data_IF_862300494445
#
_entry.id   IF_862300494445
#
_cell.length_a   1.000
_cell.length_b   1.000
_cell.length_c   1.000
_cell.angle_alpha   90.00
_cell.angle_beta   90.00
_cell.angle_gamma   90.00
#
_symmetry.space_group_name_H-M   'P 1'
#
loop_
_entity.id
_entity.type
_entity.pdbx_description
1 polymer ?
#
# COMPACT_ATOMS: atom_id res chain seq x y z
N UNK A 1 20.15 -4.13 3.37
CA UNK A 1 19.19 -4.71 2.63
C UNK A 1 19.32 -5.88 1.73
N UNK A 2 18.92 -6.84 1.49
CA UNK A 2 18.78 -8.28 0.40
C UNK A 2 18.79 -7.18 -0.82
N UNK A 3 19.30 -7.38 -2.11
CA UNK A 3 18.82 -6.80 -2.78
C UNK A 3 17.62 -7.66 -3.10
N UNK A 4 16.33 -7.09 -3.84
CA UNK A 4 15.67 -7.94 -4.58
C UNK A 4 15.84 -7.59 -6.09
N UNK A 5 15.84 -9.26 -6.82
CA UNK A 5 15.68 -9.77 -8.07
C UNK A 5 14.94 -9.72 -8.85
N UNK A 6 14.46 -9.44 -10.25
CA UNK A 6 13.15 -9.99 -11.07
C UNK A 6 13.01 -11.25 -10.91
N UNK A 7 13.52 -12.24 -10.60
CA UNK A 7 13.83 -13.76 -10.29
C UNK A 7 12.91 -14.19 -9.11
N UNK A 8 13.31 -13.11 -8.30
CA UNK A 8 12.55 -12.88 -6.35
C UNK A 8 10.74 -12.58 -6.34
N UNK A 9 10.73 -11.48 -7.43
CA UNK A 9 9.32 -11.08 -8.18
C UNK A 9 8.79 -12.23 -8.54
N UNK A 10 9.25 -12.46 -9.68
CA UNK A 10 8.66 -13.97 -10.55
C UNK A 10 8.67 -14.94 -9.81
N UNK A 11 9.10 -15.67 -8.54
CA UNK A 11 8.86 -16.56 -7.78
C UNK A 11 7.70 -16.48 -7.01
N UNK A 12 8.21 -14.97 -6.69
CA UNK A 12 6.71 -14.53 -5.59
C UNK A 12 5.21 -14.68 -6.02
N UNK A 13 5.62 -13.99 -7.95
CA UNK A 13 4.25 -14.01 -8.33
C UNK A 13 3.63 -16.22 -8.94
N UNK A 14 4.35 -16.45 -8.95
CA UNK A 14 4.26 -17.99 -9.14
C UNK A 14 3.44 -18.37 -7.38
N UNK A 15 4.40 -18.23 -6.72
CA UNK A 15 3.79 -18.54 -5.31
C UNK A 15 2.38 -18.21 -5.34
N UNK A 16 1.86 -17.45 -5.71
CA UNK A 16 0.49 -16.29 -5.41
C UNK A 16 -0.23 -17.14 -5.80
N UNK A 17 0.33 -17.52 -7.77
CA UNK A 17 -0.90 -18.44 -8.63
C UNK A 17 -1.09 -19.72 -8.19
N UNK A 18 -0.27 -20.32 -7.78
CA UNK A 18 -0.22 -21.73 -7.02
C UNK A 18 -0.88 -21.83 -5.86
N UNK A 19 -0.82 -20.59 -5.34
CA UNK A 19 -2.04 -20.86 -3.66
C UNK A 19 -3.11 -19.89 -4.41
N UNK A 20 -3.55 -19.72 -5.56
CA UNK A 20 -4.99 -19.32 -5.99
C UNK A 20 -5.48 -18.59 -5.94
N UNK A 21 -4.66 -17.20 -5.17
CA UNK A 21 -5.38 -16.13 -4.95
C UNK A 21 -5.16 -15.05 -6.54
N UNK A 22 -6.46 -14.37 -6.08
CA UNK A 22 -7.00 -13.70 -7.32
C UNK A 22 -6.67 -12.47 -8.01
N UNK A 23 -5.92 -12.65 -9.36
CA UNK A 23 -5.20 -11.96 -9.95
C UNK A 23 -6.63 -10.80 -10.11
N UNK A 24 -6.60 -9.57 -9.85
CA UNK A 24 -7.38 -8.28 -10.72
C UNK A 24 -6.44 -7.42 -11.48
N UNK A 25 -6.71 -7.40 -13.11
CA UNK A 25 -6.54 -6.00 -13.49
C UNK A 25 -6.89 -5.07 -13.33
N UNK A 26 -7.16 -3.73 -13.01
CA UNK A 26 -7.52 -2.54 -13.00
C UNK A 26 -6.78 -0.78 -13.87
N UNK A 27 -7.76 -0.43 -14.64
CA UNK A 27 -7.56 0.89 -14.69
C UNK A 27 -7.97 1.99 -14.17
N UNK A 28 -7.03 2.80 -13.27
CA UNK A 28 -7.36 3.77 -12.22
C UNK A 28 -6.80 4.94 -12.82
N UNK A 29 -7.01 6.17 -12.89
CA UNK A 29 -7.11 7.45 -13.39
C UNK A 29 -5.68 7.31 -14.77
N UNK A 30 -6.09 6.54 -15.60
CA UNK A 30 -5.30 5.98 -16.89
C UNK A 30 -3.76 5.06 -16.90
N UNK A 31 -4.01 4.92 -15.22
CA UNK A 31 -2.65 3.71 -14.93
C UNK A 31 -3.85 2.57 -15.10
N UNK A 32 -2.53 1.48 -15.89
CA UNK A 32 -3.28 -0.16 -15.85
C UNK A 32 -1.59 -0.92 -15.03
N UNK A 33 -2.45 -1.70 -14.22
CA UNK A 33 -1.60 -2.58 -13.39
C UNK A 33 -2.44 -3.55 -13.17
N UNK A 34 -1.90 -4.42 -12.80
CA UNK A 34 -2.94 -5.97 -12.22
C UNK A 34 -2.13 -5.99 -10.17
N UNK A 35 -3.02 -6.83 -9.36
CA UNK A 35 -2.83 -6.82 -8.14
C UNK A 35 -3.47 -8.20 -7.75
N UNK A 36 -3.03 -8.75 -6.47
CA UNK A 36 -3.69 -10.04 -5.74
C UNK A 36 -4.56 -9.95 -4.72
N UNK A 37 -5.36 -10.45 -5.14
CA UNK A 37 -6.07 -10.12 -3.56
C UNK A 37 -5.74 -11.74 -2.55
N UNK A 38 -5.75 -10.84 -1.31
CA UNK A 38 -4.75 -11.28 -0.83
C UNK A 38 -5.40 -12.01 0.74
N UNK A 39 -5.53 -12.92 1.41
CA UNK A 39 -6.21 -13.80 2.47
C UNK A 39 -5.43 -12.40 3.61
N UNK A 40 -6.65 -12.20 4.47
CA UNK A 40 -6.03 -11.20 6.11
C UNK A 40 -5.47 -11.86 6.71
N UNK A 41 -5.35 -13.21 6.85
CA UNK A 41 -4.43 -13.99 7.81
C UNK A 41 -3.22 -14.07 7.49
N UNK A 42 -2.58 -14.18 6.55
CA UNK A 42 -1.42 -13.62 6.35
C UNK A 42 -0.54 -12.12 6.89
N UNK A 43 -1.31 -11.77 7.24
CA UNK A 43 -0.91 -10.73 8.60
C UNK A 43 -2.32 -9.95 9.40
N UNK A 44 -2.21 -10.62 10.20
CA UNK A 44 -3.64 -10.96 11.06
C UNK A 44 -3.18 -9.73 12.10
N UNK A 45 -1.80 -9.21 11.81
CA UNK A 45 -1.36 -7.52 13.15
C UNK A 45 -1.90 -6.56 12.32
N UNK A 46 -2.01 -6.32 11.36
CA UNK A 46 -2.30 -5.25 10.17
C UNK A 46 -3.35 -5.36 9.36
N UNK A 47 -4.64 -4.91 9.88
CA UNK A 47 -6.07 -5.04 8.97
C UNK A 47 -5.65 -4.31 7.63
N UNK A 48 -6.96 -4.93 6.62
CA UNK A 48 -6.45 -3.69 5.17
C UNK A 48 -5.35 -3.83 4.84
N UNK A 49 -4.51 -4.84 5.08
CA UNK A 49 -2.64 -4.61 4.56
C UNK A 49 -2.75 -4.44 2.69
N UNK A 50 -1.94 -3.56 2.40
CA UNK A 50 -0.95 -3.80 1.27
C UNK A 50 0.40 -4.67 1.52
N UNK A 51 0.62 -5.24 0.39
CA UNK A 51 1.97 -5.40 0.05
C UNK A 51 2.61 -5.13 -1.35
N UNK A 52 3.58 -5.12 -0.88
CA UNK A 52 4.63 -5.09 -2.43
C UNK A 52 5.60 -5.56 -2.28
N UNK A 53 6.12 -6.59 -3.62
CA UNK A 53 7.71 -6.76 -3.68
C UNK A 53 7.73 -5.94 -5.37
N UNK A 54 9.22 -5.33 -5.33
CA UNK A 54 9.90 -4.77 -6.77
C UNK A 54 11.56 -5.04 -6.75
N UNK A 55 11.46 -5.47 -7.96
CA UNK A 55 13.26 -5.49 -8.06
C UNK A 55 13.97 -4.16 -7.93
N UNK A 56 14.76 -4.39 -7.51
CA UNK A 56 15.57 -3.28 -7.33
C UNK A 56 16.45 -2.23 -8.61
N UNK A 57 16.12 -2.94 -9.63
CA UNK A 57 15.86 -2.30 -10.97
C UNK A 57 14.25 -1.77 -11.47
N UNK A 58 13.54 -1.79 -10.53
CA UNK A 58 12.15 -1.66 -11.10
C UNK A 58 11.29 -2.63 -12.25
N UNK A 59 12.33 -3.25 -13.13
CA UNK A 59 11.36 -3.77 -14.21
C UNK A 59 11.02 -4.90 -13.86
N UNK A 60 10.36 -5.40 -12.65
CA UNK A 60 9.23 -6.62 -12.36
C UNK A 60 8.45 -6.01 -11.00
N UNK A 61 7.48 -6.17 -10.72
CA UNK A 61 6.84 -6.12 -9.21
C UNK A 61 6.01 -6.92 -9.03
N UNK A 62 5.14 -7.00 -8.19
CA UNK A 62 3.83 -8.00 -7.43
C UNK A 62 3.07 -6.74 -6.33
N UNK A 63 2.46 -6.52 -6.51
CA UNK A 63 1.34 -5.98 -5.48
C UNK A 63 0.18 -6.70 -5.33
N UNK A 64 0.05 -6.94 -3.63
CA UNK A 64 -1.00 -7.75 -2.87
C UNK A 64 -1.64 -6.82 -1.94
N UNK A 65 -2.93 -6.96 -2.17
CA UNK A 65 -4.08 -6.17 -1.38
C UNK A 65 -4.97 -7.39 -0.77
N UNK A 66 -5.26 -7.13 0.51
CA UNK A 66 -6.05 -8.03 1.67
C UNK A 66 -7.58 -8.03 1.34
N UNK A 67 -8.00 -9.10 1.05
CA UNK A 67 -9.23 -9.28 0.96
C UNK A 67 -10.46 -8.60 2.31
N UNK A 68 -9.72 -8.15 3.05
CA UNK A 68 -10.73 -7.44 4.41
C UNK A 68 -11.25 -5.93 3.60
N UNK A 69 -10.36 -5.37 2.49
CA UNK A 69 -10.50 -4.64 1.98
C UNK A 69 -11.73 -5.01 1.31
N UNK A 70 -13.09 -4.25 1.42
CA UNK A 70 -13.76 -3.89 0.09
C UNK A 70 -13.89 -3.79 -1.16
N UNK A 71 -14.11 -4.62 -1.92
CA UNK A 71 -13.93 -4.82 -3.73
C UNK A 71 -13.52 -3.71 -4.20
N UNK A 72 -14.98 -2.63 -3.96
CA UNK A 72 -14.42 -0.90 -4.41
C UNK A 72 -13.16 0.04 -4.00
N UNK A 73 -12.36 -0.61 -3.03
CA UNK A 73 -11.56 0.24 -2.22
C UNK A 73 -10.07 -0.36 -3.03
N UNK A 74 -9.62 -1.95 -3.33
CA UNK A 74 -8.95 -2.56 -2.93
C UNK A 74 -8.43 -2.05 -4.82
N UNK A 75 -8.78 -1.93 -6.07
CA UNK A 75 -7.53 -0.70 -6.52
C UNK A 75 -7.10 0.48 -6.55
N UNK A 76 -7.30 1.17 -5.77
CA UNK A 76 -6.88 2.62 -5.07
C UNK A 76 -6.01 2.20 -4.35
N UNK A 77 -6.05 1.13 -3.00
CA UNK A 77 -4.88 0.56 -2.65
C UNK A 77 -3.64 0.40 -3.07
N UNK A 78 -3.85 -0.82 -4.03
CA UNK A 78 -3.03 -0.86 -4.65
C UNK A 78 -2.44 0.17 -6.01
N UNK A 79 -3.20 1.12 -6.54
CA UNK A 79 -2.65 2.18 -7.11
C UNK A 79 -1.90 2.85 -6.07
N UNK A 80 -2.04 3.02 -4.71
CA UNK A 80 -0.50 4.15 -4.26
C UNK A 80 0.43 3.26 -3.92
N UNK A 81 0.06 1.47 -4.01
CA UNK A 81 1.66 0.76 -4.10
C UNK A 81 2.39 0.90 -5.39
N UNK A 82 1.59 0.90 -6.16
CA UNK A 82 2.20 1.02 -7.97
C UNK A 82 2.62 2.57 -7.77
N UNK A 83 1.99 3.36 -7.79
CA UNK A 83 2.67 5.20 -7.51
C UNK A 83 3.44 4.85 -6.70
N UNK A 84 3.47 4.99 -5.36
CA UNK A 84 4.82 5.28 -4.63
C UNK A 84 5.84 4.13 -4.92
N UNK A 85 5.88 3.17 -5.21
CA UNK A 85 7.60 2.15 -5.24
C UNK A 85 7.47 1.43 -6.84
N UNK A 86 6.83 2.08 -8.24
CA UNK A 86 6.74 1.95 -9.53
C UNK A 86 7.15 2.89 -10.12
N UNK A 87 5.87 3.69 -9.93
CA UNK A 87 6.02 4.96 -10.61
C UNK A 87 7.48 6.43 -10.51
N UNK A 88 7.25 6.51 -8.76
CA UNK A 88 7.86 7.53 -7.85
C UNK A 88 9.43 7.20 -7.71
N UNK A 89 9.22 5.45 -6.92
CA UNK A 89 10.75 4.95 -6.80
C UNK A 89 10.83 5.17 -5.21
N UNK A 90 11.43 3.50 -4.61
CA UNK A 90 11.25 3.39 -3.23
C UNK A 90 12.15 3.90 -2.17
N UNK A 91 13.35 5.51 -3.16
CA UNK A 91 14.64 5.53 -2.55
C UNK A 91 14.02 6.80 -2.20
N UNK A 92 12.98 7.89 -2.82
CA UNK A 92 12.88 8.76 -3.26
C UNK A 92 11.84 9.20 -1.78
N UNK A 93 12.53 10.55 -1.10
CA UNK A 93 11.80 10.97 0.09
C UNK A 93 10.30 11.44 -0.28
N UNK A 94 9.45 11.40 0.60
CA UNK A 94 7.93 11.72 0.41
C UNK A 94 7.36 10.71 -0.43
N UNK A 95 7.45 10.15 -1.00
CA UNK A 95 7.02 9.15 -1.96
C UNK A 95 5.40 8.94 -1.22
N UNK A 96 5.51 8.27 -0.49
CA UNK A 96 4.19 7.81 0.47
C UNK A 96 3.03 8.93 0.12
N UNK A 97 3.76 10.02 0.95
CA UNK A 97 2.63 11.65 0.55
C UNK A 97 1.94 11.43 -0.42
N UNK A 98 3.13 11.79 -1.66
CA UNK A 98 2.79 11.88 -2.82
C UNK A 98 2.05 10.30 -3.34
N UNK A 99 1.98 9.46 -3.53
CA UNK A 99 1.13 8.23 -4.27
C UNK A 99 -0.33 8.52 -2.83
N UNK A 100 -0.31 9.03 -1.77
CA UNK A 100 -1.31 9.17 -1.25
C UNK A 100 -2.18 9.82 -2.02
N UNK A 101 -2.08 11.37 -2.02
CA UNK A 101 -2.66 12.51 -3.12
C UNK A 101 -3.07 12.05 -4.27
N UNK A 102 -2.04 10.88 -5.05
CA UNK A 102 -2.28 10.28 -6.46
C UNK A 102 -3.89 9.59 -6.18
N UNK A 103 -4.10 8.53 -4.96
CA UNK A 103 -4.91 7.65 -4.67
C UNK A 103 -6.08 8.25 -4.30
N UNK A 104 -6.21 9.58 -3.42
CA UNK A 104 -7.46 10.14 -3.14
C UNK A 104 -8.18 10.64 -4.39
N UNK A 105 -7.02 11.34 -5.11
CA UNK A 105 -7.70 12.23 -6.23
C UNK A 105 -7.93 11.24 -7.20
N UNK A 106 -8.24 9.97 -7.16
CA UNK A 106 -8.53 8.91 -7.94
C UNK A 106 -9.79 8.77 -7.62
N UNK A 107 -9.89 8.38 -6.40
CA UNK A 107 -11.43 7.68 -5.50
C UNK A 107 -12.26 8.89 -5.87
N UNK A 108 -13.18 7.49 -6.50
CA UNK A 108 -14.48 8.28 -6.96
C UNK A 108 -15.51 9.17 -5.65
N UNK A 109 -15.93 9.99 -6.16
CA UNK A 109 -16.46 11.12 -4.75
C UNK A 109 -17.49 10.82 -4.15
N UNK A 110 -18.30 9.67 -4.29
CA UNK A 110 -19.32 9.09 -3.82
C UNK A 110 -18.90 7.89 -2.84
N UNK A 111 -17.28 7.36 -2.89
CA UNK A 111 -16.80 6.70 -1.64
C UNK A 111 -15.46 7.08 -0.63
N UNK A 112 -14.80 8.18 -1.78
CA UNK A 112 -13.92 9.23 -1.56
C UNK A 112 -13.74 9.54 0.35
N UNK A 113 -14.91 9.81 0.99
CA UNK A 113 -15.12 9.83 2.41
C UNK A 113 -14.71 9.09 3.26
N UNK A 114 -15.63 8.27 3.00
CA UNK A 114 -15.40 6.54 3.38
C UNK A 114 -14.57 5.82 3.32
N UNK A 115 -13.55 6.12 2.68
CA UNK A 115 -12.35 5.57 1.90
C UNK A 115 -11.29 5.84 2.55
N UNK A 116 -11.10 7.28 2.60
CA UNK A 116 -10.45 8.13 3.56
C UNK A 116 -10.43 8.18 5.09
N UNK A 117 -11.33 7.37 5.36
CA UNK A 117 -11.19 7.49 7.24
C UNK A 117 -11.05 5.76 7.44
N UNK A 118 -11.11 5.11 6.39
CA UNK A 118 -10.61 3.70 6.14
C UNK A 118 -9.31 3.15 5.81
N UNK A 119 -8.77 4.60 5.32
CA UNK A 119 -7.11 4.44 5.00
C UNK A 119 -6.80 4.91 6.06
N UNK A 120 -7.36 6.14 6.99
CA UNK A 120 -6.38 7.08 8.39
C UNK A 120 -6.37 5.90 9.09
N UNK A 121 -7.43 5.14 9.36
CA UNK A 121 -7.67 3.75 10.13
C UNK A 121 -6.22 3.07 10.18
N UNK A 122 -6.00 2.90 8.83
CA UNK A 122 -5.15 1.85 8.15
C UNK A 122 -3.89 2.65 9.07
N UNK A 123 -3.33 3.67 8.50
CA UNK A 123 -2.37 4.57 8.71
C UNK A 123 -1.87 4.28 10.52
N UNK A 124 -2.92 4.88 10.99
CA UNK A 124 -3.02 4.92 12.59
C UNK A 124 -2.29 3.72 12.80
N UNK A 125 -3.03 2.41 12.17
CA UNK A 125 -2.54 1.11 13.06
C UNK A 125 -0.96 0.65 12.20
N UNK A 126 -0.67 1.13 10.75
CA UNK A 126 0.49 0.80 10.35
C UNK A 126 1.52 1.92 11.14
N UNK A 127 1.59 2.74 11.38
CA UNK A 127 2.20 3.72 12.54
C UNK A 127 2.60 3.02 13.99
N UNK A 128 1.75 2.38 14.50
CA UNK A 128 1.35 1.61 15.25
C UNK A 128 2.14 0.18 15.64
N UNK A 129 2.37 -0.48 14.68
CA UNK A 129 2.94 -1.55 14.50
C UNK A 129 4.16 -1.51 14.16
N UNK A 130 4.89 -0.38 13.42
CA UNK A 130 5.78 -0.10 12.94
C UNK A 130 6.41 0.48 14.01
N UNK A 131 6.50 0.93 14.75
CA UNK A 131 7.03 2.05 16.00
C UNK A 131 6.94 0.90 17.18
N UNK A 132 6.09 -0.01 17.35
CA UNK A 132 6.45 -1.34 18.31
C UNK A 132 7.66 -2.53 17.41
N UNK A 133 7.44 -2.60 16.15
CA UNK A 133 8.43 -3.41 15.48
C UNK A 133 10.19 -2.59 15.95
N UNK A 134 10.03 -1.68 15.89
CA UNK A 134 11.43 -0.58 15.85
C UNK A 134 11.73 -0.95 17.58
N UNK A 135 11.23 -0.58 18.53
CA UNK A 135 11.04 -0.70 20.19
C UNK A 135 11.47 -2.18 20.19
N UNK A 136 10.86 -3.31 19.99
CA UNK A 136 11.05 -4.76 19.77
C UNK A 136 12.87 -5.26 19.07
N UNK A 137 12.66 -3.97 18.43
CA UNK A 137 14.75 -4.30 17.51
C UNK A 137 13.83 -4.96 16.00
N UNK A 138 13.06 -5.32 15.97
CA UNK A 138 12.63 -6.01 14.55
C UNK A 138 12.97 -4.74 13.61
N UNK A 139 13.55 -4.12 12.66
CA UNK A 139 14.06 -3.38 11.92
C UNK A 139 13.49 -3.35 10.38
N UNK A 140 11.99 -3.77 10.58
CA UNK A 140 11.51 -4.34 9.04
C UNK A 140 11.57 -2.61 8.16
N UNK A 141 11.19 -1.36 8.79
CA UNK A 141 11.14 0.01 8.21
C UNK A 141 12.55 0.56 9.08
N UNK A 142 12.76 1.58 8.28
CA UNK A 142 13.72 2.47 8.57
C UNK A 142 12.98 3.72 9.55
N UNK A 143 13.72 4.58 10.36
CA UNK A 143 12.89 5.82 10.82
C UNK A 143 12.59 6.75 9.75
N UNK A 144 13.08 6.96 8.60
CA UNK A 144 12.63 7.60 7.78
C UNK A 144 11.19 6.91 6.98
N UNK A 145 11.01 5.57 6.52
CA UNK A 145 9.86 5.54 6.22
C UNK A 145 8.79 5.49 7.38
N UNK A 146 8.98 5.08 9.12
CA UNK A 146 7.83 5.94 10.06
C UNK A 146 7.46 7.10 9.91
N UNK A 147 8.78 8.13 9.93
CA UNK A 147 8.44 9.67 9.78
C UNK A 147 7.38 9.93 8.49
N UNK A 148 7.79 9.16 7.32
CA UNK A 148 7.00 9.04 5.73
C UNK A 148 4.80 8.43 6.09
N UNK A 149 5.14 7.50 7.20
CA UNK A 149 3.93 6.77 7.50
C UNK A 149 3.11 8.18 8.21
N UNK A 150 3.96 8.42 9.38
CA UNK A 150 3.03 9.63 10.16
C UNK A 150 2.66 10.93 9.38
N UNK A 151 3.54 11.22 8.45
CA UNK A 151 2.79 12.82 7.39
C UNK A 151 2.01 11.83 6.84
N UNK A 152 1.50 10.66 6.34
CA UNK A 152 0.35 10.39 5.79
C UNK A 152 -0.90 10.20 6.03
N UNK A 153 -0.36 9.75 7.28
CA UNK A 153 -1.49 9.86 8.65
C UNK A 153 -1.95 11.14 8.92
N UNK A 154 -1.19 12.46 9.07
CA UNK A 154 -1.59 13.70 9.32
C UNK A 154 -2.50 14.21 8.15
N UNK A 155 -1.88 13.97 7.06
CA UNK A 155 -2.94 14.35 5.81
C UNK A 155 -4.37 13.77 5.63
N UNK A 156 -4.34 12.55 6.09
CA UNK A 156 -6.01 11.83 6.59
C UNK A 156 -6.62 12.51 7.25
N UNK A 157 -5.93 12.73 8.25
CA UNK A 157 -6.86 12.98 9.42
C UNK A 157 -7.34 14.47 9.39
N UNK A 158 -6.07 15.58 8.66
CA UNK A 158 -6.76 16.80 7.57
C UNK A 158 -7.69 16.61 6.88
N UNK A 159 -7.72 15.65 5.86
CA UNK A 159 -8.67 15.55 4.85
C UNK A 159 -10.29 15.04 5.13
N UNK A 160 -9.69 13.89 6.41
CA UNK A 160 -11.54 13.89 6.90
C UNK A 160 -11.78 14.94 8.00
N UNK A 161 -10.99 15.28 9.04
CA UNK A 161 -11.49 16.78 9.41
C UNK A 161 -12.52 17.33 8.76
N UNK A 162 -11.17 18.22 7.46
CA UNK A 162 -12.47 19.43 6.14
C UNK A 162 -13.88 18.39 6.05
N UNK A 163 -13.81 17.05 5.51
CA UNK A 163 -14.93 16.88 4.93
C UNK A 163 -15.97 16.96 5.84
N UNK A 164 -16.14 17.47 6.92
CA UNK A 164 -17.28 17.62 7.93
C UNK A 164 -18.00 19.00 8.21
N UNK A 165 -17.09 19.49 7.62
CA UNK A 165 -17.72 21.42 7.79
C UNK A 165 -18.39 21.83 5.65
#
# INVERSE_FOLDING_TARGET
MKRITREDVENLRKSFESRGYGKVDADVAGRKFSYYVLPQDLNSKLPDFAMRCTSDDGSAYVIGVSDSLPESYRPYVALHEFVEFVEIGAQVPGRCARALEVELNSVPEEIRKSYAERRRDFFKNLVNYYENEIKDGKRAVSEADLAEFKRSLEMLEKFVSKACD
#
